data_IF_235248690564
#
_entry.id   IF_235248690564
#
_cell.length_a   1.000
_cell.length_b   1.000
_cell.length_c   1.000
_cell.angle_alpha   90.00
_cell.angle_beta   90.00
_cell.angle_gamma   90.00
#
_symmetry.space_group_name_H-M   'P 1'
#
loop_
_entity.id
_entity.type
_entity.pdbx_description
1 polymer ?
#
# COMPACT_ATOMS: atom_id res chain seq x y z
N UNK A 1 42.76 36.70 -12.29
CA UNK A 1 42.33 35.88 -13.29
C UNK A 1 41.01 35.13 -12.50
N UNK A 2 40.03 34.82 -13.33
CA UNK A 2 38.46 34.84 -12.69
C UNK A 2 38.41 33.49 -12.14
N UNK A 3 37.99 33.19 -10.90
CA UNK A 3 36.86 32.20 -10.20
C UNK A 3 36.12 31.95 -10.97
N UNK A 4 35.72 30.74 -11.31
CA UNK A 4 34.80 29.85 -12.10
C UNK A 4 33.70 29.24 -11.17
N UNK A 5 32.53 29.67 -11.10
CA UNK A 5 31.19 29.70 -10.58
C UNK A 5 30.49 28.55 -11.31
N UNK A 6 30.94 27.10 -11.32
CA UNK A 6 29.86 26.11 -12.28
C UNK A 6 28.65 25.92 -11.98
N UNK A 7 27.52 26.52 -11.94
CA UNK A 7 26.21 26.10 -11.53
C UNK A 7 25.80 24.70 -12.18
N UNK A 8 25.82 23.56 -11.40
CA UNK A 8 25.32 22.68 -11.46
C UNK A 8 23.33 22.61 -11.74
N UNK A 9 22.87 22.61 -13.05
CA UNK A 9 21.40 22.60 -12.99
C UNK A 9 21.25 21.62 -12.40
N UNK A 10 20.20 21.19 -11.72
CA UNK A 10 19.54 20.19 -11.18
C UNK A 10 18.60 19.36 -12.34
N UNK A 11 18.76 18.74 -12.64
CA UNK A 11 17.55 17.92 -13.46
C UNK A 11 16.24 18.16 -12.73
N UNK A 12 15.23 18.66 -13.18
CA UNK A 12 13.90 18.60 -12.80
C UNK A 12 13.34 17.13 -13.12
N UNK A 13 13.17 16.72 -11.71
CA UNK A 13 12.23 15.02 -11.69
C UNK A 13 11.04 15.30 -12.27
N UNK A 14 10.47 15.49 -13.21
CA UNK A 14 9.08 15.43 -14.28
C UNK A 14 8.30 14.58 -13.01
N UNK A 15 7.85 14.62 -12.03
CA UNK A 15 6.88 13.66 -11.94
C UNK A 15 5.98 13.17 -12.35
N UNK A 16 6.40 11.89 -12.79
CA UNK A 16 5.06 11.23 -14.18
C UNK A 16 3.84 11.59 -13.28
N UNK A 17 2.76 11.59 -14.18
CA UNK A 17 1.52 11.32 -13.55
C UNK A 17 0.86 9.99 -12.95
N UNK A 18 1.14 9.57 -12.08
CA UNK A 18 0.70 7.83 -11.79
C UNK A 18 -0.66 7.37 -12.35
N UNK A 19 -0.11 5.88 -12.67
CA UNK A 19 -1.28 5.49 -13.63
C UNK A 19 -1.97 4.87 -13.17
N UNK A 20 -3.05 5.21 -12.40
CA UNK A 20 -3.81 4.36 -11.84
C UNK A 20 -4.65 3.10 -12.66
N UNK A 21 -4.36 1.69 -11.99
CA UNK A 21 -5.42 0.84 -12.30
C UNK A 21 -6.70 0.99 -11.75
N UNK A 22 -7.75 0.23 -12.25
CA UNK A 22 -9.30 0.28 -11.69
C UNK A 22 -8.69 -0.54 -10.58
N UNK A 23 -10.03 -0.44 -9.76
CA UNK A 23 -9.37 -1.56 -8.26
C UNK A 23 -10.09 -2.73 -8.61
N UNK A 24 -9.49 -3.85 -8.16
CA UNK A 24 -10.00 -5.32 -8.31
C UNK A 24 -11.20 -5.64 -7.90
N UNK A 25 -11.55 -6.45 -8.65
CA UNK A 25 -13.24 -6.87 -8.00
C UNK A 25 -12.96 -8.54 -7.08
N UNK A 26 -12.13 -8.95 -7.50
CA UNK A 26 -11.59 -9.90 -6.48
C UNK A 26 -10.43 -9.80 -6.09
N UNK A 27 -9.63 -10.82 -5.21
CA UNK A 27 -8.02 -11.27 -4.58
C UNK A 27 -8.21 -9.83 -3.50
N UNK A 28 -8.99 -9.82 -1.99
CA UNK A 28 -9.09 -8.84 -1.46
C UNK A 28 -9.76 -9.55 -0.47
N UNK A 29 -9.26 -9.14 0.74
CA UNK A 29 -10.35 -9.48 1.93
C UNK A 29 -10.49 -8.40 2.98
N UNK A 30 -11.99 -8.54 3.35
CA UNK A 30 -13.36 -7.71 4.11
C UNK A 30 -13.74 -8.33 5.05
N UNK A 31 -14.00 -7.55 6.19
CA UNK A 31 -14.99 -7.91 7.21
C UNK A 31 -14.44 -8.92 8.07
N UNK A 32 -13.38 -9.48 7.99
CA UNK A 32 -12.91 -10.87 8.98
C UNK A 32 -11.26 -10.76 8.64
N UNK A 33 -10.67 -11.49 9.83
CA UNK A 33 -9.19 -11.80 9.05
C UNK A 33 -8.69 -12.68 8.12
N UNK A 34 -7.36 -12.91 7.42
CA UNK A 34 -7.11 -13.55 6.67
C UNK A 34 -6.48 -14.76 7.14
N UNK A 35 -7.14 -15.94 6.73
CA UNK A 35 -6.58 -16.92 6.49
C UNK A 35 -5.57 -17.78 5.95
N UNK A 36 -4.62 -18.76 6.12
CA UNK A 36 -3.29 -19.42 4.90
C UNK A 36 -3.56 -19.87 4.31
N UNK A 37 -5.54 -20.00 3.96
CA UNK A 37 -5.92 -20.08 2.61
C UNK A 37 -5.81 -19.13 2.06
N UNK A 38 -6.77 -17.98 2.72
CA UNK A 38 -6.66 -16.85 1.56
C UNK A 38 -5.14 -15.98 1.15
N UNK A 39 -3.97 -16.28 1.81
CA UNK A 39 -2.98 -15.91 1.19
C UNK A 39 -2.21 -16.98 0.37
N UNK A 40 -2.77 -17.99 -0.16
CA UNK A 40 -2.47 -19.11 -0.66
C UNK A 40 -3.19 -19.10 -2.04
N UNK A 41 -4.22 -18.13 -2.15
CA UNK A 41 -4.98 -18.11 -3.27
C UNK A 41 -4.92 -16.85 -3.54
N UNK A 42 -3.97 -16.07 -3.11
CA UNK A 42 -3.87 -14.51 -3.64
C UNK A 42 -4.94 -13.48 -2.97
N UNK A 43 -6.09 -14.05 -2.33
CA UNK A 43 -7.05 -13.07 -1.73
C UNK A 43 -6.56 -12.51 -0.36
N UNK A 44 -5.51 -12.61 -0.01
CA UNK A 44 -4.79 -11.67 1.31
C UNK A 44 -3.30 -11.84 0.84
N UNK A 45 -2.49 -10.66 1.41
CA UNK A 45 -1.21 -10.90 0.92
C UNK A 45 -0.64 -11.58 2.54
N UNK A 46 -0.76 -11.54 3.24
CA UNK A 46 -0.73 -11.93 4.20
C UNK A 46 -1.70 -13.18 5.40
N UNK A 47 -1.34 -14.16 5.87
CA UNK A 47 -1.90 -14.27 7.12
C UNK A 47 -1.12 -14.33 8.31
N UNK A 48 -1.83 -14.02 9.74
CA UNK A 48 -1.48 -14.23 11.18
C UNK A 48 -1.77 -15.59 11.52
N UNK A 49 -2.38 -16.61 10.96
CA UNK A 49 -2.41 -17.90 11.07
C UNK A 49 -3.77 -18.21 12.23
N UNK A 50 -5.16 -17.45 12.25
CA UNK A 50 -5.09 -17.12 13.37
C UNK A 50 -4.96 -16.23 14.64
N UNK A 51 -4.24 -15.46 14.24
CA UNK A 51 -3.67 -14.78 15.08
C UNK A 51 -4.30 -12.94 14.83
N UNK A 52 -4.97 -12.92 14.00
CA UNK A 52 -6.15 -11.60 13.63
C UNK A 52 -6.97 -11.58 14.88
N UNK A 53 -7.10 -10.45 15.57
CA UNK A 53 -7.95 -9.85 16.32
C UNK A 53 -9.36 -9.75 15.65
N UNK A 54 -9.14 -9.59 14.27
CA UNK A 54 -10.32 -8.77 13.88
C UNK A 54 -9.96 -7.81 12.92
N UNK A 55 -11.32 -7.49 11.66
CA UNK A 55 -10.57 -6.50 10.78
C UNK A 55 -11.21 -5.14 11.12
N UNK A 56 -10.46 -4.31 10.11
CA UNK A 56 -10.35 -3.41 10.77
C UNK A 56 -11.58 -2.53 9.63
N UNK A 57 -11.86 -1.41 10.02
CA UNK A 57 -13.48 -0.43 9.23
C UNK A 57 -12.77 -0.12 8.34
N UNK A 58 -12.08 -0.13 7.72
CA UNK A 58 -11.55 0.57 6.25
C UNK A 58 -12.35 -0.40 4.76
N UNK A 59 -12.71 0.50 3.72
CA UNK A 59 -13.18 0.24 3.15
C UNK A 59 -12.24 -0.39 1.33
N UNK A 60 -12.51 -1.43 1.58
CA UNK A 60 -11.40 -2.43 1.09
C UNK A 60 -12.23 -3.20 -0.46
N UNK A 61 -11.45 -3.17 -1.69
CA UNK A 61 -10.23 -2.72 -2.04
C UNK A 61 -10.29 -0.72 -1.99
N UNK A 62 -9.39 -0.81 -1.96
CA UNK A 62 -9.11 1.29 -1.95
C UNK A 62 -8.13 1.68 -2.75
N UNK A 63 -7.64 2.60 -3.21
CA UNK A 63 -6.68 3.09 -3.57
C UNK A 63 -5.72 3.87 -2.36
N UNK A 64 -3.78 3.94 -2.40
CA UNK A 64 -3.57 4.19 -1.02
C UNK A 64 -2.15 4.53 -1.54
N UNK A 65 -1.50 5.11 -0.56
CA UNK A 65 0.30 5.58 -0.99
C UNK A 65 0.82 4.83 0.36
N UNK A 66 1.50 3.80 0.07
CA UNK A 66 2.53 3.69 1.43
C UNK A 66 3.80 4.53 1.00
N UNK A 67 4.46 5.14 2.56
CA UNK A 67 5.65 5.31 2.39
C UNK A 67 6.56 4.27 3.36
N UNK A 68 7.67 3.94 2.50
CA UNK A 68 8.47 2.66 2.63
C UNK A 68 9.53 3.35 3.83
N UNK A 69 10.68 2.77 4.17
CA UNK A 69 11.74 3.03 5.51
C UNK A 69 12.34 4.09 5.08
N UNK A 70 12.63 4.37 3.88
CA UNK A 70 13.29 6.05 3.17
C UNK A 70 12.47 6.71 3.01
N UNK A 71 11.05 6.80 3.57
CA UNK A 71 9.79 7.81 3.26
C UNK A 71 9.59 8.00 1.89
N UNK A 72 9.96 7.28 0.79
CA UNK A 72 9.56 7.45 -0.33
C UNK A 72 8.15 7.03 -0.46
N UNK A 73 7.23 7.75 -1.34
CA UNK A 73 6.00 7.81 -1.46
C UNK A 73 5.73 6.60 -2.58
N UNK A 74 5.03 5.50 -2.83
CA UNK A 74 4.45 4.42 -3.38
C UNK A 74 3.05 4.38 -3.30
N UNK A 75 2.41 4.58 -4.86
CA UNK A 75 1.54 4.10 -4.93
C UNK A 75 1.16 2.72 -4.81
N UNK A 76 0.11 2.45 -4.30
CA UNK A 76 -0.90 0.87 -3.78
C UNK A 76 -1.87 0.70 -4.20
N UNK A 77 -2.66 -0.31 -3.98
CA UNK A 77 -4.05 -0.86 -3.45
C UNK A 77 -4.39 -1.06 -2.50
N UNK A 78 -4.87 -1.17 -1.54
CA UNK A 78 -5.19 -1.87 0.31
C UNK A 78 -6.07 -2.69 -0.34
N UNK A 79 -6.05 -4.12 -0.17
CA UNK A 79 -6.49 -5.49 -0.31
C UNK A 79 -6.78 -6.32 0.95
N UNK A 80 -6.13 -5.89 2.10
CA UNK A 80 -6.11 -6.32 3.36
C UNK A 80 -6.18 -4.96 4.50
N UNK A 81 -6.72 -5.22 5.76
CA UNK A 81 -6.55 -4.88 6.57
C UNK A 81 -7.23 -5.21 7.78
N UNK A 82 -6.72 -5.84 9.10
CA UNK A 82 -6.57 -6.53 10.19
C UNK A 82 -5.85 -6.25 11.20
N UNK A 83 -6.28 -6.37 12.82
CA UNK A 83 -5.52 -6.23 14.05
C UNK A 83 -5.05 -7.17 14.15
N UNK A 84 -3.82 -7.13 14.89
CA UNK A 84 -2.72 -8.25 14.80
C UNK A 84 -3.31 -8.09 16.95
N UNK A 85 -2.46 -9.52 17.59
CA UNK A 85 -2.91 -9.79 18.65
C UNK A 85 -2.14 -8.79 19.32
N UNK A 86 -1.13 -8.35 19.20
CA UNK A 86 -0.42 -7.06 19.90
C UNK A 86 -1.59 -5.63 19.80
N UNK A 87 -2.33 -5.48 18.79
CA UNK A 87 -3.07 -4.74 18.59
C UNK A 87 -2.37 -3.76 17.26
N UNK A 88 -1.34 -3.96 16.75
CA UNK A 88 -0.86 -3.37 15.44
C UNK A 88 -1.94 -3.38 14.72
N UNK A 89 -2.09 -2.71 13.57
CA UNK A 89 -3.08 -2.39 12.85
C UNK A 89 -2.23 -2.92 11.17
N UNK A 90 -2.79 -4.18 10.77
CA UNK A 90 -1.32 -4.63 9.49
C UNK A 90 -2.42 -4.35 8.59
N UNK A 91 -1.73 -4.26 7.62
CA UNK A 91 -2.08 -4.06 6.30
C UNK A 91 -1.18 -4.65 5.04
N UNK A 92 -2.38 -5.50 4.21
CA UNK A 92 -1.78 -5.85 2.78
C UNK A 92 -2.18 -5.00 1.45
N UNK A 93 -1.28 -4.72 0.81
CA UNK A 93 -1.03 -3.77 -0.47
C UNK A 93 -0.21 -4.40 -1.45
N UNK A 94 -1.03 -3.85 -2.23
CA UNK A 94 -0.57 -4.41 -3.68
C UNK A 94 0.03 -3.18 -4.58
N UNK A 95 0.89 -2.43 -5.35
CA UNK A 95 2.07 -1.96 -5.87
C UNK A 95 1.37 -2.33 -7.34
N UNK A 96 1.37 -0.69 -7.92
CA UNK A 96 0.67 -0.87 -9.65
C UNK A 96 1.21 -1.85 -10.39
N UNK A 97 2.54 -2.62 -9.77
CA UNK A 97 3.21 -3.31 -10.61
C UNK A 97 2.76 -5.03 -9.99
N UNK A 98 2.23 -4.87 -8.96
CA UNK A 98 1.59 -6.17 -8.46
C UNK A 98 2.35 -7.14 -7.63
N UNK A 99 3.47 -6.06 -7.17
CA UNK A 99 4.56 -6.73 -6.12
C UNK A 99 3.35 -6.56 -4.52
N UNK A 100 3.55 -8.01 -3.61
CA UNK A 100 2.53 -7.47 -2.40
C UNK A 100 3.95 -7.01 -1.72
N UNK A 101 3.21 -5.90 -0.65
CA UNK A 101 3.43 -5.47 0.50
C UNK A 101 2.70 -6.03 1.95
N UNK A 102 3.24 -5.79 3.10
CA UNK A 102 2.53 -6.02 4.60
C UNK A 102 3.27 -4.37 5.00
N UNK A 103 2.39 -4.04 4.97
CA UNK A 103 2.80 -2.63 6.39
C UNK A 103 2.11 -2.59 7.85
N UNK A 104 1.90 -1.52 8.38
CA UNK A 104 1.23 -0.81 9.29
C UNK A 104 0.72 0.25 8.77
N UNK A 105 -0.84 0.11 9.28
CA UNK A 105 -1.88 1.56 9.07
C UNK A 105 -1.20 3.07 8.93
N UNK A 106 -0.48 3.24 10.01
CA UNK A 106 0.54 4.51 9.63
C UNK A 106 1.38 4.97 8.92
N UNK A 107 1.85 3.69 7.81
CA UNK A 107 2.63 3.91 6.87
C UNK A 107 1.99 4.18 5.49
N UNK A 108 0.69 3.43 5.80
CA UNK A 108 -0.40 4.08 4.26
C UNK A 108 -1.08 5.12 4.54
N UNK A 109 -1.08 6.00 3.64
CA UNK A 109 -2.36 7.36 2.99
C UNK A 109 -3.34 6.56 2.22
N UNK A 110 -4.84 6.21 2.98
CA UNK A 110 -6.03 6.22 2.24
C UNK A 110 -6.31 7.08 1.34
N UNK A 111 -6.57 6.51 -0.15
CA UNK A 111 -6.89 8.02 -1.03
C UNK A 111 -8.59 7.72 -1.47
N UNK A 112 -9.30 6.58 -1.18
CA UNK A 112 -10.93 6.41 -0.91
C UNK A 112 -11.13 5.41 -2.35
N UNK A 113 -11.63 4.79 -2.80
CA UNK A 113 -12.57 4.13 -4.06
C UNK A 113 -12.35 4.77 -4.96
N UNK A 114 -12.54 5.79 -5.26
CA UNK A 114 -12.23 6.93 -7.18
C UNK A 114 -10.75 6.78 -6.87
N UNK A 115 -10.60 6.67 -8.72
CA UNK A 115 -8.73 6.68 -9.39
C UNK A 115 -8.76 8.22 -8.81
N UNK A 116 -7.58 8.33 -8.28
CA UNK A 116 -6.37 9.70 -8.14
C UNK A 116 -6.64 10.22 -9.51
N UNK A 117 -6.42 11.15 -9.69
CA UNK A 117 -5.78 12.29 -10.69
C UNK A 117 -4.68 12.59 -10.13
#
# INVERSE_FOLDING_TARGET
MAMALCLAATPAVVAAETQWPELPATGFIRGRPATVQDAREGSAVFSMNGGGKGPLTSEIPQYAVWTDEHGVKRPAILVQAERAQDGAEMVGLRSLAGSEIVATMPEVTLLGTRKPH
#
